data_IF_852023231776
#
_entry.id   IF_852023231776
#
_cell.length_a   1.000
_cell.length_b   1.000
_cell.length_c   1.000
_cell.angle_alpha   90.00
_cell.angle_beta   90.00
_cell.angle_gamma   90.00
#
_symmetry.space_group_name_H-M   'P 1'
#
loop_
_entity.id
_entity.type
_entity.pdbx_description
1 polymer ?
#
# COMPACT_ATOMS: atom_id res chain seq x y z
N UNK A 1 11.13 -6.20 23.14
CA UNK A 1 10.51 -5.70 24.54
C UNK A 1 10.26 -4.14 23.90
N UNK A 2 9.02 -4.02 22.77
CA UNK A 2 8.66 -2.49 22.47
C UNK A 2 7.98 -1.74 23.46
N UNK A 3 8.75 -1.00 23.93
CA UNK A 3 8.88 -0.12 25.10
C UNK A 3 7.43 0.87 25.00
N UNK A 4 7.11 1.26 26.20
CA UNK A 4 6.07 1.97 25.92
C UNK A 4 6.26 3.55 25.54
N UNK A 5 5.17 3.59 24.94
CA UNK A 5 5.34 5.26 24.13
C UNK A 5 4.96 6.32 25.47
N UNK A 6 6.28 6.78 25.71
CA UNK A 6 5.41 8.42 26.32
C UNK A 6 4.33 8.42 26.58
N UNK A 7 3.95 9.22 27.51
CA UNK A 7 2.41 9.82 27.18
C UNK A 7 2.48 11.41 27.14
N UNK A 8 1.95 11.93 26.50
CA UNK A 8 2.09 13.07 25.70
C UNK A 8 2.21 14.27 26.87
N UNK A 9 1.39 13.71 28.05
CA UNK A 9 1.54 15.09 29.18
C UNK A 9 2.86 14.35 29.95
N UNK A 10 3.65 13.51 30.23
CA UNK A 10 4.73 13.54 30.54
C UNK A 10 6.45 14.71 29.84
N UNK A 11 7.49 14.35 30.47
CA UNK A 11 8.23 15.43 30.16
C UNK A 11 8.88 14.84 28.78
N UNK A 12 9.09 13.22 29.23
CA UNK A 12 9.45 13.01 27.95
C UNK A 12 8.38 12.56 26.55
N UNK A 13 7.00 12.70 26.83
CA UNK A 13 6.13 12.83 26.18
C UNK A 13 6.38 14.44 25.29
N UNK A 14 6.51 15.48 25.81
CA UNK A 14 6.72 16.68 25.58
C UNK A 14 8.21 17.00 24.47
N UNK A 15 9.44 16.33 25.15
CA UNK A 15 10.38 16.55 24.07
C UNK A 15 9.41 15.97 22.55
N UNK A 16 9.17 14.93 22.83
CA UNK A 16 8.77 13.86 21.74
C UNK A 16 7.87 14.52 20.40
N UNK A 17 6.82 14.88 21.38
CA UNK A 17 5.92 16.11 20.55
C UNK A 17 6.98 17.23 20.07
N UNK A 18 7.30 17.95 20.83
CA UNK A 18 8.14 19.34 20.16
C UNK A 18 9.08 18.43 19.37
N UNK A 19 10.09 17.39 18.75
CA UNK A 19 10.55 16.72 17.84
C UNK A 19 9.84 16.78 16.85
N UNK A 20 8.53 16.24 17.00
CA UNK A 20 7.48 15.58 15.95
C UNK A 20 7.04 17.26 15.57
N UNK A 21 7.29 18.13 16.35
CA UNK A 21 6.44 19.41 15.58
C UNK A 21 7.52 20.18 15.03
N UNK A 22 8.82 20.53 15.71
CA UNK A 22 9.73 21.15 15.63
C UNK A 22 10.59 20.39 14.13
N UNK A 23 11.43 19.20 14.04
CA UNK A 23 11.82 18.45 13.23
C UNK A 23 11.42 17.74 12.27
N UNK A 24 10.47 16.94 12.56
CA UNK A 24 9.53 15.77 11.50
C UNK A 24 8.87 16.95 11.01
N UNK A 25 7.98 17.03 11.18
CA UNK A 25 6.99 17.82 10.30
C UNK A 25 7.19 18.33 9.65
N UNK A 26 7.81 19.92 9.45
CA UNK A 26 8.62 20.87 8.96
C UNK A 26 9.08 20.50 7.40
N UNK A 27 9.80 18.90 7.60
CA UNK A 27 11.29 18.75 6.65
C UNK A 27 10.56 17.46 5.92
N UNK A 28 9.04 16.81 6.08
CA UNK A 28 8.55 16.10 5.79
C UNK A 28 8.71 16.07 3.77
N UNK A 29 8.80 17.34 3.47
CA UNK A 29 8.71 17.67 1.90
C UNK A 29 10.41 18.31 1.40
N UNK A 30 11.26 18.00 2.46
CA UNK A 30 12.96 17.95 2.28
C UNK A 30 13.58 16.87 1.81
N UNK A 31 13.33 16.15 1.18
CA UNK A 31 13.92 14.70 0.64
C UNK A 31 14.16 15.24 -0.70
N UNK A 32 15.62 14.68 -0.94
CA UNK A 32 16.38 14.49 -2.69
C UNK A 32 16.92 16.14 -2.33
N UNK A 33 16.79 16.32 -3.38
CA UNK A 33 17.04 17.85 -4.00
C UNK A 33 16.67 19.08 -3.34
N UNK A 34 15.02 19.15 -2.70
CA UNK A 34 14.32 19.66 -1.74
C UNK A 34 15.27 19.85 -0.11
N UNK A 35 16.19 19.55 -0.10
CA UNK A 35 17.01 19.14 1.02
C UNK A 35 17.73 20.65 1.74
N UNK A 36 17.16 21.38 2.62
CA UNK A 36 17.72 22.50 2.78
C UNK A 36 18.46 22.33 4.61
N UNK A 37 19.63 22.11 4.04
CA UNK A 37 20.81 22.03 5.11
C UNK A 37 20.84 23.26 6.25
N UNK A 38 20.57 24.59 5.77
CA UNK A 38 20.35 25.75 6.45
C UNK A 38 19.15 25.72 7.28
N UNK A 39 17.91 25.30 6.78
CA UNK A 39 16.93 25.43 7.60
C UNK A 39 17.03 24.24 8.63
N UNK A 40 17.30 23.13 8.12
CA UNK A 40 17.53 22.02 9.58
C UNK A 40 18.39 22.72 10.68
N UNK A 41 19.82 22.87 10.45
CA UNK A 41 20.52 23.30 11.08
C UNK A 41 20.33 24.38 12.01
N UNK A 42 19.77 25.04 11.61
CA UNK A 42 19.06 26.66 12.50
C UNK A 42 17.94 25.66 13.35
N UNK A 43 16.39 24.93 12.96
CA UNK A 43 15.44 23.97 13.42
C UNK A 43 15.77 23.57 14.68
N UNK A 44 17.31 22.68 14.08
CA UNK A 44 17.93 21.44 15.36
C UNK A 44 18.41 22.64 16.66
N UNK A 45 18.91 23.85 16.46
CA UNK A 45 19.97 24.83 17.16
C UNK A 45 18.43 25.66 18.32
N UNK A 46 17.32 25.53 17.60
CA UNK A 46 16.41 26.31 18.36
C UNK A 46 15.84 25.23 19.04
N UNK A 47 15.51 23.81 18.90
CA UNK A 47 15.05 22.66 19.16
C UNK A 47 16.09 22.10 20.68
N UNK A 48 16.99 22.09 20.42
CA UNK A 48 18.24 21.68 21.13
C UNK A 48 18.48 22.94 22.48
N UNK A 49 17.59 24.26 22.27
CA UNK A 49 18.31 25.32 23.07
C UNK A 49 16.64 25.25 23.82
N UNK A 50 15.85 24.10 23.64
CA UNK A 50 14.59 24.04 24.73
C UNK A 50 14.86 22.84 25.30
N UNK A 51 15.24 22.04 25.31
CA UNK A 51 15.56 20.66 25.90
C UNK A 51 16.50 20.65 26.68
N UNK A 52 16.16 19.41 27.99
CA UNK A 52 16.88 19.17 29.08
C UNK A 52 17.91 18.50 28.48
N UNK A 53 19.28 18.48 28.34
CA UNK A 53 20.33 17.71 27.65
C UNK A 53 20.27 16.37 28.39
N UNK A 54 20.33 15.66 29.48
CA UNK A 54 20.08 15.01 29.91
C UNK A 54 18.90 14.36 29.90
N UNK A 55 17.64 15.05 29.75
CA UNK A 55 16.44 14.35 29.35
C UNK A 55 16.53 13.81 27.77
N UNK A 56 17.05 14.66 26.79
CA UNK A 56 17.33 14.03 25.61
C UNK A 56 18.26 12.97 25.25
N UNK A 57 19.43 12.96 26.16
CA UNK A 57 20.12 11.56 26.30
C UNK A 57 19.70 10.27 26.60
N UNK A 58 18.35 10.70 27.71
CA UNK A 58 17.77 9.05 28.24
C UNK A 58 16.95 8.98 27.22
N UNK A 59 16.33 9.89 26.17
CA UNK A 59 15.56 9.30 24.99
C UNK A 59 16.19 8.34 23.86
N UNK A 60 17.82 9.02 23.84
CA UNK A 60 18.47 8.45 23.16
C UNK A 60 18.82 7.28 23.50
N UNK A 61 19.51 6.48 24.63
CA UNK A 61 19.61 5.46 24.88
C UNK A 61 18.37 4.66 24.87
N UNK A 62 16.94 5.03 25.11
CA UNK A 62 16.03 4.45 25.00
C UNK A 62 15.72 4.07 23.71
N UNK A 63 16.03 4.69 22.42
CA UNK A 63 16.05 4.77 21.28
C UNK A 63 14.68 5.16 20.72
N UNK A 64 13.90 6.18 21.73
CA UNK A 64 12.69 6.90 21.28
C UNK A 64 12.86 8.10 20.31
N UNK A 65 14.39 8.66 20.45
CA UNK A 65 14.78 9.69 19.47
C UNK A 65 16.20 8.97 18.86
N UNK A 66 16.17 8.57 17.82
CA UNK A 66 16.97 8.82 16.93
C UNK A 66 18.35 9.63 16.84
N UNK A 67 19.37 9.20 16.84
CA UNK A 67 20.57 10.18 15.98
C UNK A 67 20.25 10.98 14.86
N UNK A 68 20.70 12.56 14.94
CA UNK A 68 20.26 13.02 14.05
C UNK A 68 20.85 13.33 12.45
N UNK A 69 21.60 12.27 12.35
CA UNK A 69 22.30 11.51 11.10
C UNK A 69 21.39 10.76 10.43
N UNK A 70 21.17 10.05 11.36
CA UNK A 70 19.73 9.10 10.58
C UNK A 70 18.31 9.87 10.61
N UNK A 71 18.03 10.60 11.15
CA UNK A 71 17.10 11.26 11.06
C UNK A 71 16.98 12.30 9.75
N UNK A 72 18.42 12.73 9.97
CA UNK A 72 18.49 13.40 8.78
C UNK A 72 18.31 12.40 7.03
N UNK A 73 19.38 11.28 7.06
CA UNK A 73 19.09 9.99 5.99
C UNK A 73 17.42 9.90 5.86
N UNK A 74 16.79 9.80 6.88
CA UNK A 74 15.75 9.44 6.81
C UNK A 74 14.77 10.32 5.84
N UNK A 75 14.76 11.43 6.35
CA UNK A 75 13.67 12.76 5.64
C UNK A 75 14.48 12.71 4.24
N UNK A 76 15.94 12.50 4.16
CA UNK A 76 16.57 13.48 2.94
C UNK A 76 16.16 11.64 2.04
N UNK A 77 15.76 10.42 2.69
CA UNK A 77 15.56 9.63 1.21
C UNK A 77 13.98 10.12 1.29
N UNK A 78 13.23 10.29 1.99
CA UNK A 78 11.44 10.57 1.78
C UNK A 78 10.77 9.45 1.95
N UNK A 79 9.37 9.84 1.86
CA UNK A 79 8.67 8.51 1.52
C UNK A 79 9.14 7.74 0.56
N UNK A 80 8.69 6.61 0.14
CA UNK A 80 8.60 5.81 -1.12
C UNK A 80 8.08 6.21 -2.37
N UNK A 81 8.61 5.69 -3.92
CA UNK A 81 8.28 7.21 -5.26
C UNK A 81 6.73 7.36 -4.81
N UNK A 82 5.86 5.88 -4.88
CA UNK A 82 4.47 5.63 -4.98
C UNK A 82 3.63 6.55 -3.81
N UNK A 83 3.89 7.22 -3.03
CA UNK A 83 3.71 7.96 -1.78
C UNK A 83 3.56 9.33 -1.88
N UNK A 84 4.52 9.85 -3.28
CA UNK A 84 4.75 11.26 -3.37
C UNK A 84 3.58 12.00 -4.12
N UNK A 85 3.90 12.98 -4.40
CA UNK A 85 2.71 14.00 -4.92
C UNK A 85 2.79 14.19 -6.67
N UNK A 86 2.37 13.31 -7.18
CA UNK A 86 2.31 13.30 -8.44
C UNK A 86 2.90 11.97 -9.32
N UNK A 87 3.37 11.56 -8.68
CA UNK A 87 3.74 9.96 -8.81
C UNK A 87 2.87 9.00 -9.55
N UNK A 88 3.00 8.10 -10.42
CA UNK A 88 2.33 7.04 -11.40
C UNK A 88 3.00 6.04 -11.75
N UNK A 89 2.36 5.12 -11.59
CA UNK A 89 2.83 3.96 -11.87
C UNK A 89 3.48 4.12 -13.45
N UNK A 90 4.66 2.91 -13.60
CA UNK A 90 5.28 2.55 -14.81
C UNK A 90 4.58 1.89 -15.90
N UNK A 91 3.51 1.21 -15.06
CA UNK A 91 2.34 0.34 -15.56
C UNK A 91 1.34 1.11 -16.39
N UNK A 92 1.23 2.13 -15.51
CA UNK A 92 -0.39 3.08 -16.21
C UNK A 92 0.29 3.51 -17.69
N UNK A 93 -1.25 3.24 -18.58
CA UNK A 93 -1.46 3.34 -19.71
C UNK A 93 -0.40 2.45 -20.63
N UNK A 94 0.39 1.42 -19.91
CA UNK A 94 0.99 0.54 -20.92
C UNK A 94 0.46 -0.82 -21.08
N UNK A 95 0.83 -1.55 -21.81
CA UNK A 95 0.36 -3.14 -22.28
C UNK A 95 0.83 -4.30 -21.03
N UNK A 96 0.32 -4.58 -20.49
CA UNK A 96 0.72 -6.14 -19.45
C UNK A 96 0.26 -7.51 -20.30
N UNK A 97 1.36 -8.36 -20.24
CA UNK A 97 1.28 -9.94 -20.25
C UNK A 97 0.20 -10.31 -19.09
N UNK A 98 -0.82 -10.62 -19.76
CA UNK A 98 -1.81 -11.55 -18.49
C UNK A 98 -2.00 -12.68 -18.90
N UNK A 99 -1.39 -13.55 -19.55
CA UNK A 99 -0.87 -15.17 -19.82
C UNK A 99 -0.87 -15.94 -18.41
N UNK A 100 -0.10 -14.81 -17.40
CA UNK A 100 0.07 -15.45 -16.24
C UNK A 100 -1.56 -16.33 -15.60
N UNK A 101 -2.35 -15.49 -15.64
CA UNK A 101 -3.85 -15.54 -15.00
C UNK A 101 -4.10 -17.31 -15.28
N UNK A 102 -3.69 -17.97 -16.73
CA UNK A 102 -4.38 -18.72 -16.68
C UNK A 102 -3.56 -19.98 -16.64
N UNK A 103 -2.18 -19.85 -15.86
CA UNK A 103 -1.44 -20.59 -14.86
C UNK A 103 -2.08 -21.37 -13.85
N UNK A 104 -1.67 -22.72 -13.76
CA UNK A 104 -1.87 -23.62 -12.35
C UNK A 104 -0.84 -23.31 -11.38
N UNK A 105 -1.14 -22.04 -11.12
CA UNK A 105 -0.34 -21.77 -10.30
C UNK A 105 -0.54 -21.13 -9.09
N UNK A 106 -1.37 -21.24 -8.56
CA UNK A 106 -2.52 -20.31 -7.72
C UNK A 106 -3.47 -21.81 -6.93
N UNK A 107 -3.32 -20.99 -5.56
CA UNK A 107 -4.30 -21.79 -4.65
C UNK A 107 -5.69 -21.52 -5.26
N UNK A 108 -7.08 -22.31 -5.73
CA UNK A 108 -8.37 -21.52 -5.87
C UNK A 108 -8.72 -22.05 -3.90
N UNK A 109 -9.66 -20.79 -3.78
CA UNK A 109 -10.68 -20.64 -2.61
C UNK A 109 -12.02 -20.68 -2.93
N UNK A 110 -12.53 -19.84 -4.04
CA UNK A 110 -13.41 -19.30 -4.47
C UNK A 110 -14.14 -19.03 -5.89
N UNK A 111 -15.40 -18.98 -6.67
CA UNK A 111 -15.29 -18.26 -8.09
C UNK A 111 -14.51 -18.39 -8.93
N UNK A 112 -14.68 -18.41 -10.84
CA UNK A 112 -13.88 -18.44 -11.16
C UNK A 112 -12.90 -17.88 -12.20
N UNK A 113 -12.21 -17.60 -12.96
CA UNK A 113 -11.33 -17.05 -13.34
C UNK A 113 -11.53 -16.98 -14.85
N UNK A 114 -12.59 -18.57 -15.10
CA UNK A 114 -12.73 -18.40 -16.75
C UNK A 114 -13.39 -17.28 -17.13
N UNK A 115 -14.00 -17.59 -18.47
CA UNK A 115 -14.09 -15.84 -19.88
C UNK A 115 -13.39 -14.52 -19.49
N UNK A 116 -12.56 -14.51 -18.78
CA UNK A 116 -11.87 -13.07 -18.68
C UNK A 116 -11.93 -12.35 -19.76
N UNK A 117 -11.05 -12.81 -20.86
CA UNK A 117 -10.49 -12.89 -22.46
C UNK A 117 -11.92 -11.74 -22.70
N UNK A 118 -13.22 -12.51 -22.36
CA UNK A 118 -14.31 -12.18 -23.27
C UNK A 118 -14.76 -11.07 -22.59
N UNK A 119 -14.86 -10.27 -21.25
CA UNK A 119 -15.03 -8.85 -20.65
C UNK A 119 -14.43 -7.98 -21.24
N UNK A 120 -14.92 -6.45 -20.86
CA UNK A 120 -14.52 -4.93 -21.35
C UNK A 120 -13.50 -4.83 -20.21
N UNK A 121 -13.50 -5.00 -19.09
CA UNK A 121 -13.21 -4.70 -18.35
C UNK A 121 -12.50 -5.69 -17.09
N UNK A 122 -11.22 -6.31 -16.97
CA UNK A 122 -10.52 -6.88 -15.92
C UNK A 122 -10.40 -5.80 -14.62
N UNK A 123 -10.61 -6.17 -13.09
CA UNK A 123 -10.39 -5.20 -12.26
C UNK A 123 -9.71 -6.92 -11.25
N UNK A 124 -8.14 -6.19 -11.35
CA UNK A 124 -7.25 -6.98 -10.39
C UNK A 124 -6.99 -6.88 -9.53
N UNK A 125 -7.29 -7.45 -8.33
CA UNK A 125 -6.96 -6.53 -6.71
C UNK A 125 -5.93 -7.77 -6.20
N UNK A 126 -4.82 -7.24 -5.22
CA UNK A 126 -4.16 -7.57 -4.62
C UNK A 126 -4.39 -7.17 -2.82
N UNK A 127 -4.88 -7.98 -1.93
CA UNK A 127 -4.78 -8.12 -0.79
C UNK A 127 -4.30 -8.88 -0.01
N UNK A 128 -4.75 -9.36 1.45
CA UNK A 128 -4.45 -9.98 2.66
C UNK A 128 -5.24 -9.83 3.75
N UNK A 129 -5.79 -10.96 4.51
CA UNK A 129 -6.84 -10.92 5.57
C UNK A 129 -6.31 -9.96 6.76
N UNK A 130 -5.45 -9.45 7.63
CA UNK A 130 -4.60 -8.69 8.05
C UNK A 130 -4.98 -7.22 7.93
N UNK A 131 -5.14 -7.21 6.25
CA UNK A 131 -5.27 -5.74 5.25
C UNK A 131 -6.75 -4.62 5.81
N UNK A 132 -6.52 -4.30 7.03
CA UNK A 132 -7.59 -3.47 7.46
C UNK A 132 -8.08 -2.28 6.07
N UNK A 133 -7.48 -1.67 5.35
CA UNK A 133 -7.86 -1.00 4.33
C UNK A 133 -8.54 -1.95 3.21
N UNK A 134 -8.27 -3.11 3.10
CA UNK A 134 -8.79 -3.77 2.64
C UNK A 134 -10.55 -4.37 2.29
N UNK A 135 -10.38 -4.55 3.39
CA UNK A 135 -11.96 -4.86 4.26
C UNK A 135 -12.72 -4.02 4.03
N UNK A 136 -12.57 -2.54 3.78
CA UNK A 136 -13.60 -1.44 2.84
C UNK A 136 -13.99 -1.80 1.40
N UNK A 137 -12.85 -2.31 0.85
CA UNK A 137 -13.10 -2.26 -0.59
C UNK A 137 -13.98 -3.70 -1.01
N UNK A 138 -13.94 -4.89 -0.32
CA UNK A 138 -14.71 -5.96 -0.20
C UNK A 138 -16.03 -5.86 -0.66
N UNK A 139 -16.86 -5.34 -0.40
CA UNK A 139 -18.34 -4.98 -0.94
C UNK A 139 -18.36 -4.33 -1.95
N UNK A 140 -17.32 -3.32 -2.30
CA UNK A 140 -17.61 -2.80 -3.48
C UNK A 140 -17.28 -3.34 -5.03
N UNK A 141 -16.12 -4.42 -4.48
CA UNK A 141 -15.68 -5.52 -5.56
C UNK A 141 -16.65 -6.58 -5.74
N UNK A 142 -17.72 -7.04 -4.28
CA UNK A 142 -18.84 -7.64 -4.89
C UNK A 142 -19.38 -6.81 -5.49
N UNK A 143 -19.76 -5.92 -5.45
CA UNK A 143 -21.04 -4.84 -6.58
C UNK A 143 -20.27 -4.92 -8.10
N UNK A 144 -19.10 -4.63 -8.26
CA UNK A 144 -18.47 -4.50 -9.51
C UNK A 144 -18.63 -5.78 -10.29
N UNK A 145 -18.30 -6.93 -9.53
CA UNK A 145 -17.92 -8.24 -9.65
C UNK A 145 -19.41 -8.89 -10.73
N UNK A 146 -21.06 -7.77 -10.19
CA UNK A 146 -21.95 -8.41 -10.69
C UNK A 146 -22.45 -8.42 -12.34
N UNK A 147 -21.66 -7.19 -12.49
CA UNK A 147 -21.30 -6.52 -13.96
C UNK A 147 -20.96 -7.54 -15.08
N UNK A 148 -21.82 -8.09 -15.55
CA UNK A 148 -21.81 -8.40 -17.18
C UNK A 148 -20.61 -8.54 -17.76
N UNK A 149 -20.37 -7.00 -18.36
CA UNK A 149 -18.91 -6.50 -18.79
C UNK A 149 -17.60 -6.14 -18.01
N UNK A 150 -17.36 -6.87 -16.86
CA UNK A 150 -16.38 -6.72 -15.67
C UNK A 150 -16.58 -8.38 -15.46
N UNK A 151 -14.78 -8.33 -15.08
CA UNK A 151 -14.44 -9.75 -14.58
C UNK A 151 -13.45 -9.32 -13.65
N UNK A 152 -13.99 -9.79 -12.20
CA UNK A 152 -13.37 -9.02 -11.20
C UNK A 152 -11.99 -11.01 -11.04
N UNK A 153 -10.67 -10.31 -10.49
CA UNK A 153 -10.37 -11.58 -9.76
C UNK A 153 -9.35 -11.21 -8.59
N UNK A 154 -9.29 -11.80 -7.89
CA UNK A 154 -8.01 -11.23 -6.20
C UNK A 154 -7.17 -11.85 -6.12
N UNK A 155 -6.07 -11.55 -5.85
CA UNK A 155 -5.16 -12.67 -5.34
C UNK A 155 -4.47 -12.25 -4.01
N UNK A 156 -4.48 -13.28 -3.15
CA UNK A 156 -4.75 -12.88 -1.62
C UNK A 156 -3.22 -13.39 -1.24
N UNK A 157 -2.29 -12.62 -0.90
CA UNK A 157 -1.20 -13.44 -0.37
C UNK A 157 -0.90 -12.88 1.19
N UNK A 158 -0.58 -13.90 2.28
CA UNK A 158 -0.67 -13.03 3.68
C UNK A 158 0.67 -12.60 3.77
N UNK A 159 2.08 -13.14 3.05
CA UNK A 159 3.07 -12.28 3.31
C UNK A 159 3.44 -11.42 1.97
N UNK A 160 2.40 -10.97 1.54
CA UNK A 160 2.56 -10.20 0.48
C UNK A 160 3.97 -8.89 0.41
N UNK A 161 4.15 -8.76 1.68
CA UNK A 161 5.11 -7.86 2.36
C UNK A 161 6.09 -8.43 3.36
N UNK A 162 6.01 -9.44 3.70
CA UNK A 162 6.62 -9.85 5.16
C UNK A 162 7.85 -11.44 4.71
N UNK A 163 7.12 -12.03 3.28
CA UNK A 163 7.16 -13.72 2.77
C UNK A 163 6.72 -15.09 3.47
N UNK A 164 5.89 -14.07 4.29
CA UNK A 164 5.55 -15.28 5.19
C UNK A 164 4.24 -15.85 4.56
N UNK A 165 4.12 -17.12 4.97
CA UNK A 165 2.96 -17.85 3.67
C UNK A 165 1.99 -17.90 4.35
N UNK A 166 0.64 -18.13 3.39
CA UNK A 166 -0.79 -18.18 3.90
C UNK A 166 -1.26 -19.70 4.16
N UNK A 167 -2.14 -19.27 5.09
CA UNK A 167 -2.77 -20.23 5.86
C UNK A 167 -4.08 -20.18 5.17
N UNK A 168 -4.61 -21.43 4.62
CA UNK A 168 -5.18 -21.50 3.51
C UNK A 168 -6.42 -21.55 4.61
N UNK A 169 -6.45 -22.35 5.60
CA UNK A 169 -7.34 -22.87 6.43
C UNK A 169 -8.16 -21.91 6.92
N UNK A 170 -7.35 -21.18 7.46
CA UNK A 170 -7.51 -19.54 8.32
C UNK A 170 -8.04 -19.00 7.52
N UNK A 171 -7.68 -18.38 6.18
CA UNK A 171 -8.18 -17.47 5.09
C UNK A 171 -9.86 -18.10 4.63
N UNK A 172 -10.24 -19.11 5.00
CA UNK A 172 -11.21 -19.53 4.49
C UNK A 172 -12.14 -19.58 5.24
N UNK A 173 -11.46 -19.82 6.37
CA UNK A 173 -12.83 -19.12 7.76
C UNK A 173 -13.00 -17.44 7.83
N UNK A 174 -11.70 -16.88 7.74
CA UNK A 174 -11.85 -15.44 7.27
C UNK A 174 -13.00 -15.02 6.25
N UNK A 175 -13.04 -15.55 5.43
CA UNK A 175 -13.53 -15.61 4.11
C UNK A 175 -15.26 -15.29 4.09
N UNK A 176 -15.80 -16.59 4.56
CA UNK A 176 -16.81 -16.86 5.22
C UNK A 176 -16.99 -16.46 6.52
N UNK A 177 -16.61 -15.58 7.53
CA UNK A 177 -17.30 -14.76 8.80
C UNK A 177 -17.07 -13.27 8.43
N UNK A 178 -16.11 -13.23 6.89
CA UNK A 178 -16.93 -11.32 6.79
C UNK A 178 -17.46 -11.48 5.84
N UNK A 179 -18.32 -12.38 4.92
CA UNK A 179 -19.65 -12.47 4.54
C UNK A 179 -20.28 -11.35 3.35
N UNK A 180 -19.36 -10.87 2.75
CA UNK A 180 -19.00 -9.71 2.04
C UNK A 180 -17.99 -10.35 0.83
N UNK A 181 -17.56 -11.15 0.86
CA UNK A 181 -16.48 -11.16 -0.77
C UNK A 181 -17.42 -12.61 -1.67
N UNK A 182 -18.14 -11.82 -2.73
CA UNK A 182 -18.67 -12.29 -3.74
C UNK A 182 -18.19 -12.56 -4.81
N UNK A 183 -16.78 -12.60 -4.78
CA UNK A 183 -15.82 -12.74 -6.19
C UNK A 183 -14.98 -13.74 -6.29
N UNK A 184 -13.89 -14.37 -7.19
CA UNK A 184 -12.75 -15.08 -7.22
C UNK A 184 -12.28 -14.75 -6.35
N UNK A 185 -11.41 -15.73 -5.67
CA UNK A 185 -10.14 -15.49 -4.57
C UNK A 185 -9.47 -16.04 -4.90
N UNK A 186 -8.19 -16.15 -5.29
CA UNK A 186 -6.88 -17.41 -5.54
C UNK A 186 -6.08 -16.95 -4.71
N UNK A 187 -5.26 -17.56 -4.22
CA UNK A 187 -3.98 -17.45 -3.22
C UNK A 187 -2.55 -17.62 -4.52
N UNK A 188 -1.83 -16.56 -4.28
CA UNK A 188 -0.59 -16.37 -5.45
C UNK A 188 0.49 -17.12 -4.54
N UNK A 189 0.28 -18.05 -3.86
CA UNK A 189 1.45 -19.21 -3.69
C UNK A 189 2.82 -18.70 -3.67
N UNK A 190 3.08 -18.94 -5.21
CA UNK A 190 4.03 -18.37 -6.00
C UNK A 190 4.51 -17.18 -6.39
N UNK A 191 3.90 -16.28 -6.03
CA UNK A 191 4.19 -14.82 -6.39
C UNK A 191 4.00 -14.85 -7.80
N UNK A 192 3.56 -15.42 -8.54
CA UNK A 192 3.23 -15.32 -10.03
C UNK A 192 2.67 -13.96 -10.58
N UNK A 193 1.29 -13.56 -9.55
CA UNK A 193 0.30 -12.37 -9.99
C UNK A 193 1.37 -11.08 -9.56
N UNK A 194 2.29 -11.31 -8.13
CA UNK A 194 2.90 -10.54 -7.64
C UNK A 194 4.00 -9.57 -8.48
N UNK A 195 4.52 -11.06 -9.33
CA UNK A 195 5.60 -11.11 -10.04
C UNK A 195 5.26 -10.24 -11.27
N UNK A 196 4.13 -10.63 -11.89
CA UNK A 196 3.88 -10.03 -13.02
C UNK A 196 3.16 -8.64 -13.23
N UNK A 197 2.56 -8.34 -12.24
CA UNK A 197 1.76 -6.95 -12.36
C UNK A 197 2.31 -5.97 -10.92
N UNK A 198 1.97 -6.21 -10.04
CA UNK A 198 2.62 -6.15 -8.35
C UNK A 198 3.61 -5.42 -8.77
N UNK A 199 4.79 -5.78 -8.41
CA UNK A 199 6.06 -5.61 -8.42
C UNK A 199 6.72 -4.58 -9.45
N UNK A 200 6.07 -4.83 -10.81
CA UNK A 200 6.34 -3.66 -11.58
C UNK A 200 5.43 -2.99 -11.88
N UNK A 201 4.41 -2.77 -11.46
CA UNK A 201 3.39 -1.51 -10.94
C UNK A 201 3.93 -0.90 -10.13
N UNK A 202 4.94 -0.76 -9.23
CA UNK A 202 6.10 0.04 -7.99
C UNK A 202 4.66 0.37 -7.26
N UNK A 203 3.48 -0.01 -7.38
CA UNK A 203 2.59 0.99 -6.17
C UNK A 203 2.76 -0.12 -4.91
N UNK A 204 3.50 -0.08 -4.47
CA UNK A 204 3.86 -1.12 -3.31
C UNK A 204 2.80 -1.42 -2.18
N UNK A 205 1.59 -1.02 -1.99
CA UNK A 205 0.48 -0.67 -1.48
C UNK A 205 -0.16 -1.76 -1.16
N UNK A 206 -1.51 -2.01 -0.39
CA UNK A 206 -2.67 -3.02 -0.99
C UNK A 206 -3.62 -1.93 0.26
N UNK A 207 -4.71 -2.00 -0.29
CA UNK A 207 -5.34 -3.16 -1.32
C UNK A 207 -5.13 -2.29 -2.99
N UNK A 208 -4.55 -3.01 -3.31
CA UNK A 208 -3.67 -2.52 -5.03
C UNK A 208 -4.93 -3.58 -6.35
N UNK A 209 -5.77 -2.33 -6.50
CA UNK A 209 -6.53 -2.63 -7.94
C UNK A 209 -5.78 -1.64 -8.99
N UNK A 210 -5.80 -3.01 -10.26
CA UNK A 210 -5.62 -2.52 -11.75
C UNK A 210 -7.06 -2.67 -12.15
N UNK A 211 -7.58 -1.70 -13.19
CA UNK A 211 -8.29 -1.85 -14.31
C UNK A 211 -7.68 -1.79 -15.81
N UNK A 212 -7.42 -2.75 -16.33
CA UNK A 212 -7.46 -3.07 -17.56
C UNK A 212 -8.22 -4.02 -18.58
N UNK A 213 -8.26 -3.46 -19.72
CA UNK A 213 -8.84 -4.01 -20.73
C UNK A 213 -8.18 -5.45 -21.40
N UNK A 214 -9.17 -6.49 -21.23
CA UNK A 214 -8.36 -8.08 -21.61
C UNK A 214 -7.74 -7.97 -22.85
N UNK A 215 -8.42 -7.34 -23.69
CA UNK A 215 -7.97 -8.08 -25.47
C UNK A 215 -6.72 -7.50 -25.62
N UNK A 216 -6.45 -5.89 -24.87
CA UNK A 216 -4.79 -5.64 -25.46
C UNK A 216 -3.81 -5.92 -24.12
N UNK A 217 -4.42 -5.86 -22.91
CA UNK A 217 -4.29 -5.74 -21.56
C UNK A 217 -2.97 -4.18 -21.25
N UNK A 218 -3.77 -3.51 -22.10
CA UNK A 218 -3.41 -1.79 -21.26
C UNK A 218 -4.24 -1.94 -20.07
N UNK A 219 -3.41 -1.18 -19.48
CA UNK A 219 -3.42 -0.58 -17.77
C UNK A 219 -4.33 0.66 -18.01
N UNK A 220 -5.55 0.81 -17.23
CA UNK A 220 -6.11 2.06 -17.59
C UNK A 220 -5.93 2.92 -16.10
N UNK A 221 -5.68 1.92 -15.03
CA UNK A 221 -5.89 2.74 -13.69
C UNK A 221 -5.11 1.18 -12.94
N UNK A 222 -4.34 2.11 -12.12
CA UNK A 222 -3.84 1.51 -11.04
C UNK A 222 -3.86 2.32 -9.52
N UNK A 223 -4.41 1.65 -8.33
CA UNK A 223 -4.54 2.29 -7.37
C UNK A 223 -4.68 1.67 -5.92
N UNK A 224 -4.61 2.39 -4.93
CA UNK A 224 -5.34 1.95 -3.63
C UNK A 224 -6.77 2.49 -3.32
N UNK A 225 -7.74 1.06 -3.72
CA UNK A 225 -8.98 1.73 -3.72
C UNK A 225 -10.04 1.86 -2.20
N UNK A 226 -9.46 1.91 -1.06
CA UNK A 226 -9.34 2.41 -0.14
C UNK A 226 -9.59 4.32 -0.09
N UNK A 227 -8.41 4.26 -0.52
CA UNK A 227 -8.43 5.87 -0.44
C UNK A 227 -8.60 6.61 -1.72
N UNK A 228 -8.67 5.61 -3.27
CA UNK A 228 -8.77 6.62 -4.35
C UNK A 228 -10.02 5.79 -5.11
N UNK A 229 -10.44 6.68 -5.90
CA UNK A 229 -11.84 6.32 -6.61
C UNK A 229 -11.59 4.94 -7.75
N UNK A 230 -12.12 3.73 -7.78
CA UNK A 230 -12.03 3.70 -9.27
C UNK A 230 -13.40 3.26 -9.91
N UNK A 231 -14.15 3.85 -9.63
CA UNK A 231 -15.40 3.90 -10.25
C UNK A 231 -15.57 4.41 -11.37
N UNK A 232 -14.51 6.03 -11.51
CA UNK A 232 -15.06 6.93 -12.64
C UNK A 232 -13.86 6.52 -14.03
N UNK A 233 -12.86 5.94 -13.46
CA UNK A 233 -11.61 4.63 -14.21
C UNK A 233 -12.50 3.79 -14.97
N UNK A 234 -13.28 2.91 -13.96
CA UNK A 234 -13.56 1.52 -14.91
C UNK A 234 -14.93 2.30 -15.64
N UNK A 235 -16.00 3.19 -15.65
CA UNK A 235 -17.05 3.73 -16.30
C UNK A 235 -16.47 3.81 -17.61
N UNK A 236 -15.00 4.79 -17.59
CA UNK A 236 -14.37 5.27 -18.88
C UNK A 236 -14.19 4.03 -20.01
N UNK A 237 -13.54 3.23 -19.19
CA UNK A 237 -13.67 1.70 -20.01
C UNK A 237 -14.63 0.84 -20.46
N UNK A 238 -15.33 0.62 -19.60
CA UNK A 238 -16.97 0.42 -19.70
C UNK A 238 -17.87 1.38 -21.02
N UNK A 239 -17.47 2.34 -20.61
CA UNK A 239 -17.98 3.25 -22.09
C UNK A 239 -17.14 3.54 -23.45
N UNK A 240 -15.92 3.23 -23.47
CA UNK A 240 -14.87 3.15 -24.72
C UNK A 240 -14.97 2.23 -25.45
N UNK A 241 -15.68 1.20 -25.88
CA UNK A 241 -15.93 0.33 -26.05
C UNK A 241 -17.51 -0.26 -27.00
#
# INVERSE_FOLDING_TARGET
MVGVVPRIDSPDGAILEDFRISLWKPFQDNYEDKWDQAKWDSALEDFEARQDPAALESLRERKLIPPWDAVIAQIRKGPPPFLRPGWTSPLLGQKVDLEWIDRDAFTWIQGSREGWRDKKALVIEFWASWCRPCHRVFSHLSEISRNPDVKVLTYNHEGIFSQSETDIDALKTFIQEQGNIDYPVFVDVNRVAIDAIFRPGQNLSIPLVFIITPQDGTVHWIGNADAEDMGEPLERVLSSL
#
